data_IF_815554358048
#
_entry.id   IF_815554358048
#
_cell.length_a   1.000
_cell.length_b   1.000
_cell.length_c   1.000
_cell.angle_alpha   90.00
_cell.angle_beta   90.00
_cell.angle_gamma   90.00
#
_symmetry.space_group_name_H-M   'P 1'
#
loop_
_entity.id
_entity.type
_entity.pdbx_description
1 polymer ?
#
# COMPACT_ATOMS: atom_id res chain seq x y z
N UNK A 1 -17.54 -18.64 -17.60
CA UNK A 1 -18.55 -17.90 -17.61
C UNK A 1 -18.00 -17.26 -16.22
N UNK A 2 -17.10 -16.58 -15.87
CA UNK A 2 -16.88 -15.32 -15.71
C UNK A 2 -15.25 -15.29 -15.54
N UNK A 3 -14.23 -14.75 -15.89
CA UNK A 3 -12.71 -15.24 -15.52
C UNK A 3 -12.56 -13.52 -15.28
N UNK A 4 -12.98 -13.22 -13.70
CA UNK A 4 -12.60 -12.24 -13.39
C UNK A 4 -10.92 -12.16 -13.12
N UNK A 5 -10.52 -11.96 -13.83
CA UNK A 5 -9.16 -11.14 -13.43
C UNK A 5 -9.39 -9.68 -13.11
N UNK A 6 -10.28 -10.16 -12.08
CA UNK A 6 -10.28 -8.25 -12.03
C UNK A 6 -8.77 -7.75 -11.03
N UNK A 7 -8.06 -6.97 -11.48
CA UNK A 7 -7.18 -6.47 -10.55
C UNK A 7 -7.99 -5.19 -9.73
N UNK A 8 -8.41 -5.25 -8.35
CA UNK A 8 -9.23 -4.70 -7.52
C UNK A 8 -8.18 -3.49 -7.01
N UNK A 9 -8.41 -2.45 -7.33
CA UNK A 9 -8.30 -0.91 -6.98
C UNK A 9 -8.91 0.12 -5.84
N UNK A 10 -8.09 0.10 -4.90
CA UNK A 10 -8.82 1.09 -3.84
C UNK A 10 -7.92 2.18 -3.73
N UNK A 11 -8.73 3.14 -3.54
CA UNK A 11 -8.24 4.80 -2.84
C UNK A 11 -8.80 5.08 -1.27
N UNK A 12 -7.57 4.96 -0.82
CA UNK A 12 -7.86 5.43 0.64
C UNK A 12 -7.83 6.93 1.05
N UNK A 13 -9.28 7.43 0.97
CA UNK A 13 -9.32 8.45 1.50
C UNK A 13 -10.17 8.07 3.15
N UNK A 14 -9.45 9.21 4.11
CA UNK A 14 -8.55 10.51 4.03
C UNK A 14 -6.95 10.19 4.00
N UNK A 15 -6.02 10.74 3.60
CA UNK A 15 -4.99 10.11 3.16
C UNK A 15 -4.25 9.76 4.91
N UNK A 16 -4.20 8.92 5.64
CA UNK A 16 -3.26 8.74 6.62
C UNK A 16 -2.17 8.41 6.80
N UNK A 17 -1.16 9.44 8.04
CA UNK A 17 -0.18 9.23 7.62
C UNK A 17 0.29 8.22 8.79
N UNK A 18 1.31 7.26 7.63
CA UNK A 18 1.69 6.02 7.73
C UNK A 18 3.17 5.81 8.18
N UNK A 19 3.82 5.73 9.71
CA UNK A 19 4.84 6.00 10.05
C UNK A 19 5.50 4.60 9.30
N UNK A 20 6.90 4.12 9.14
CA UNK A 20 7.76 3.05 8.93
C UNK A 20 7.31 1.69 9.53
N UNK A 21 6.98 1.63 10.64
CA UNK A 21 6.28 0.70 11.78
C UNK A 21 5.34 0.38 11.44
N UNK A 22 4.27 1.55 11.23
CA UNK A 22 3.39 1.15 10.49
C UNK A 22 3.08 0.69 9.24
N UNK A 23 3.58 0.53 8.52
CA UNK A 23 3.74 0.04 7.16
C UNK A 23 3.22 -1.84 7.23
N UNK A 24 3.93 -2.42 8.06
CA UNK A 24 3.28 -3.99 8.16
C UNK A 24 2.13 -4.18 8.61
N UNK A 25 1.83 -3.24 9.85
CA UNK A 25 0.20 -3.63 10.21
C UNK A 25 -0.81 -2.85 9.03
N UNK A 26 -0.82 -2.07 8.40
CA UNK A 26 -1.68 -1.71 7.15
C UNK A 26 -1.38 -2.53 6.09
N UNK A 27 -0.31 -3.02 5.99
CA UNK A 27 -0.45 -4.13 4.68
C UNK A 27 -0.92 -5.57 4.89
N UNK A 28 -1.01 -5.79 6.27
CA UNK A 28 -1.61 -6.90 6.79
C UNK A 28 -3.11 -6.68 6.97
N UNK A 29 -3.62 -5.37 6.63
CA UNK A 29 -5.07 -5.03 6.48
C UNK A 29 -5.60 -5.24 5.53
N UNK A 30 -5.08 -4.07 4.59
CA UNK A 30 -5.73 -3.99 3.65
C UNK A 30 -5.28 -5.16 2.41
N UNK A 31 -4.12 -5.70 2.72
CA UNK A 31 -4.30 -6.96 1.50
C UNK A 31 -4.26 -8.14 2.23
N UNK A 32 -5.27 -8.87 1.82
CA UNK A 32 -6.28 -10.45 1.62
C UNK A 32 -4.72 -11.51 2.07
N UNK A 33 -3.66 -11.09 1.30
CA UNK A 33 -2.48 -11.74 1.71
C UNK A 33 -1.41 -11.04 1.32
N UNK A 34 -0.21 -11.33 2.40
CA UNK A 34 1.47 -10.44 2.46
C UNK A 34 1.99 -9.85 1.20
N UNK A 35 1.93 -11.69 0.13
CA UNK A 35 2.52 -11.59 -0.89
C UNK A 35 1.53 -10.97 -2.06
N UNK A 36 0.22 -10.70 -2.05
CA UNK A 36 -0.44 -10.43 -3.11
C UNK A 36 -0.80 -8.77 -3.10
N UNK A 37 -1.01 -7.66 -3.89
CA UNK A 37 -0.89 -6.69 -4.12
C UNK A 37 0.00 -5.22 -3.96
N UNK A 38 -0.08 -4.52 -3.73
CA UNK A 38 0.65 -3.44 -3.46
C UNK A 38 -0.20 -2.36 -3.02
N UNK A 39 0.65 -1.82 -1.83
CA UNK A 39 0.08 -0.20 -1.60
C UNK A 39 0.82 0.98 -1.24
N UNK A 40 0.28 1.61 -1.95
CA UNK A 40 1.07 3.10 -2.53
C UNK A 40 0.84 4.31 -1.52
N UNK A 41 2.20 4.59 -1.31
CA UNK A 41 2.55 5.41 -0.36
C UNK A 41 3.23 6.89 -1.01
N UNK A 42 2.54 8.05 -0.72
CA UNK A 42 3.62 9.35 -0.61
C UNK A 42 4.38 9.83 0.07
N UNK A 43 5.68 9.60 0.00
CA UNK A 43 6.74 9.87 0.97
C UNK A 43 7.60 11.14 0.59
N UNK A 44 8.60 11.53 1.29
CA UNK A 44 9.63 12.88 1.11
C UNK A 44 10.14 12.64 -0.07
N UNK A 45 10.43 11.29 -0.62
CA UNK A 45 11.01 11.11 -1.19
C UNK A 45 10.18 10.61 -2.87
N UNK A 46 9.25 10.92 -2.70
CA UNK A 46 8.12 10.50 -4.06
C UNK A 46 7.01 9.54 -3.79
N UNK A 47 6.43 9.22 -4.91
CA UNK A 47 5.24 8.10 -4.53
C UNK A 47 6.16 6.45 -5.07
N UNK A 48 6.06 5.76 -4.09
CA UNK A 48 6.51 4.83 -4.10
C UNK A 48 5.78 3.26 -3.17
N UNK A 49 5.93 2.11 -3.77
CA UNK A 49 4.94 0.94 -3.12
C UNK A 49 5.31 0.89 -1.42
N UNK A 50 4.97 0.01 -0.35
CA UNK A 50 4.95 -0.15 0.98
C UNK A 50 6.69 -0.98 0.89
N UNK A 51 6.82 -2.12 0.17
CA UNK A 51 8.21 -2.84 0.02
C UNK A 51 9.64 -1.87 -0.08
N UNK A 52 9.02 -0.35 -1.35
CA UNK A 52 10.49 0.38 -1.53
C UNK A 52 10.41 1.22 -0.25
N UNK A 53 9.34 1.77 0.39
CA UNK A 53 9.24 2.64 1.32
C UNK A 53 9.89 1.79 2.92
N UNK A 54 9.80 0.85 3.11
CA UNK A 54 10.26 0.09 4.14
C UNK A 54 11.77 -0.52 3.82
N UNK A 55 12.21 -0.77 2.38
CA UNK A 55 13.58 -0.93 2.03
C UNK A 55 14.39 0.91 2.34
N UNK A 56 13.55 1.80 1.67
CA UNK A 56 14.51 2.92 2.23
C UNK A 56 14.10 3.53 3.64
N UNK A 57 13.38 2.52 4.93
CA UNK A 57 13.34 3.09 5.73
C UNK A 57 12.79 4.69 5.72
N UNK A 58 11.67 4.73 5.07
CA UNK A 58 10.73 5.73 4.99
C UNK A 58 9.80 5.44 5.22
N UNK A 59 8.43 6.67 5.67
CA UNK A 59 7.32 6.75 5.78
C UNK A 59 6.82 7.55 5.20
N UNK A 60 5.38 7.38 4.96
CA UNK A 60 4.86 8.65 3.75
C UNK A 60 3.24 8.58 4.06
N UNK A 61 2.45 9.44 3.22
CA UNK A 61 0.47 8.88 3.42
C UNK A 61 0.48 7.51 2.59
N UNK A 62 -0.41 6.83 3.16
CA UNK A 62 -0.88 6.22 1.86
C UNK A 62 -2.42 6.51 1.46
N UNK A 63 -2.33 6.23 -0.42
CA UNK A 63 -2.49 6.85 -1.44
C UNK A 63 -3.89 6.01 -1.58
N UNK A 64 -3.11 4.62 -1.63
CA UNK A 64 -4.47 2.96 -2.15
C UNK A 64 -3.56 2.08 -1.90
N UNK A 65 -4.37 0.93 -2.12
CA UNK A 65 -3.74 -0.45 -2.62
C UNK A 65 -4.34 -1.02 -4.09
N UNK A 66 -3.87 -1.59 -4.97
CA UNK A 66 -4.04 -2.65 -5.73
C UNK A 66 -3.49 -4.02 -6.20
N UNK A 67 -4.11 -5.06 -6.28
CA UNK A 67 -3.47 -6.41 -6.45
C UNK A 67 -4.53 -7.05 -7.60
#
# INVERSE_FOLDING_TARGET
MTSYGGSDTGVISPRFDVGVKEIEPWTARLLPLRQFGYIVLTTSAGIMDHEEARRKNVGGKVLGFFY
#
